data_IF_546457595520
#
_entry.id   IF_546457595520
#
_cell.length_a   1.000
_cell.length_b   1.000
_cell.length_c   1.000
_cell.angle_alpha   90.00
_cell.angle_beta   90.00
_cell.angle_gamma   90.00
#
_symmetry.space_group_name_H-M   'P 1'
#
loop_
_entity.id
_entity.type
_entity.pdbx_description
1 polymer ?
#
# COMPACT_ATOMS: atom_id res chain seq x y z
N UNK A 1 0.37 -9.24 -4.42
CA UNK A 1 -0.68 -8.07 -4.05
C UNK A 1 -0.12 -6.61 -3.17
N UNK A 2 0.67 -6.65 -2.90
CA UNK A 2 1.55 -5.40 -2.71
C UNK A 2 1.97 -4.40 -3.91
N UNK A 3 2.86 -4.74 -4.77
CA UNK A 3 3.12 -4.30 -6.23
C UNK A 3 2.08 -3.75 -6.99
N UNK A 4 0.82 -4.43 -6.95
CA UNK A 4 -0.63 -3.65 -7.22
C UNK A 4 -0.66 -2.30 -6.69
N UNK A 5 -0.91 -2.33 -5.70
CA UNK A 5 -1.04 -1.18 -4.46
C UNK A 5 0.00 -0.32 -4.66
N UNK A 6 1.48 -0.42 -4.99
CA UNK A 6 2.59 0.30 -5.14
C UNK A 6 2.47 1.13 -6.75
N UNK A 7 2.02 0.33 -7.67
CA UNK A 7 1.78 0.74 -8.97
C UNK A 7 0.92 1.90 -9.09
N UNK A 8 -0.24 1.22 -8.35
CA UNK A 8 -1.89 2.49 -8.01
C UNK A 8 -1.02 3.44 -7.33
N UNK A 9 -0.39 3.71 -6.70
CA UNK A 9 -0.36 4.56 -5.67
C UNK A 9 1.00 5.51 -6.69
N UNK A 10 1.71 5.51 -7.24
CA UNK A 10 2.64 5.48 -8.16
C UNK A 10 2.20 6.20 -9.21
N UNK A 11 0.84 5.42 -9.95
CA UNK A 11 -0.06 6.37 -11.11
C UNK A 11 -0.49 7.72 -10.63
N UNK A 12 -1.21 7.55 -9.15
CA UNK A 12 -2.01 8.22 -8.81
C UNK A 12 -1.75 9.66 -8.13
N UNK A 13 -0.59 9.43 -7.50
CA UNK A 13 0.65 10.25 -6.87
C UNK A 13 1.86 10.61 -6.96
N UNK A 14 2.32 9.69 -7.71
CA UNK A 14 3.33 10.08 -8.16
C UNK A 14 4.04 9.61 -6.89
N UNK A 15 5.46 10.37 -6.70
CA UNK A 15 6.57 9.55 -5.91
C UNK A 15 6.24 10.16 -3.97
N UNK A 16 4.91 11.17 -4.19
CA UNK A 16 4.09 11.64 -2.89
C UNK A 16 4.76 10.79 -1.59
N UNK A 17 4.42 9.45 -1.63
CA UNK A 17 4.01 8.67 -0.69
C UNK A 17 6.12 7.51 -0.59
N UNK A 18 5.93 7.98 0.61
CA UNK A 18 7.41 6.53 0.38
C UNK A 18 6.81 5.15 0.90
N UNK A 19 7.08 3.98 0.31
CA UNK A 19 6.62 2.61 -0.08
C UNK A 19 7.82 1.65 0.29
N UNK A 20 8.44 2.12 0.95
CA UNK A 20 9.75 1.55 1.84
C UNK A 20 8.89 0.56 2.83
N UNK A 21 9.48 -0.49 3.11
CA UNK A 21 8.47 -1.56 3.54
C UNK A 21 9.78 -2.38 4.54
N UNK A 22 9.50 -2.57 5.65
CA UNK A 22 10.39 -3.31 7.04
C UNK A 22 10.68 -4.03 6.85
N UNK A 23 11.29 -5.60 7.12
CA UNK A 23 11.89 -6.37 7.47
C UNK A 23 10.61 -7.58 7.22
N UNK A 24 9.85 -7.27 8.19
CA UNK A 24 8.68 -8.27 8.04
C UNK A 24 7.62 -8.06 6.76
N UNK A 25 8.04 -6.92 6.28
CA UNK A 25 6.96 -6.74 4.66
C UNK A 25 5.96 -5.77 4.89
N UNK A 26 5.82 -4.92 6.18
CA UNK A 26 4.36 -4.43 5.96
C UNK A 26 5.67 -2.10 6.03
N UNK A 27 4.62 -1.60 5.39
CA UNK A 27 4.27 -0.05 5.16
C UNK A 27 5.30 0.35 6.20
N UNK A 28 6.68 1.14 6.18
CA UNK A 28 6.94 1.70 7.66
C UNK A 28 6.38 2.86 7.50
N UNK A 29 5.37 3.48 6.80
CA UNK A 29 4.80 4.58 7.43
C UNK A 29 3.00 4.15 7.11
N UNK A 30 2.44 4.79 8.54
CA UNK A 30 0.93 4.25 8.66
C UNK A 30 0.01 4.79 7.69
N UNK A 31 0.13 5.97 7.04
CA UNK A 31 -0.71 6.23 6.12
C UNK A 31 -0.85 5.90 4.83
N UNK A 32 0.34 4.99 4.23
CA UNK A 32 0.61 3.82 3.15
C UNK A 32 -0.04 2.60 3.93
N UNK A 33 0.36 2.39 5.21
CA UNK A 33 -0.86 1.09 5.42
C UNK A 33 -2.37 0.90 5.74
N UNK A 34 -2.61 2.55 6.41
CA UNK A 34 -4.19 2.51 6.33
C UNK A 34 -4.48 2.74 4.88
N UNK A 35 -4.11 3.15 3.68
CA UNK A 35 -4.10 3.14 2.21
C UNK A 35 -4.19 1.86 1.38
N UNK A 36 -3.14 0.83 1.72
CA UNK A 36 -3.45 -0.56 1.90
C UNK A 36 -4.47 -1.25 2.09
N UNK A 37 -4.75 -1.02 3.15
CA UNK A 37 -5.63 -1.70 3.78
C UNK A 37 -7.29 -1.25 3.44
N UNK A 38 -7.21 0.19 2.99
CA UNK A 38 -8.52 0.52 2.25
C UNK A 38 -8.91 0.12 0.74
N UNK A 39 -7.76 -0.15 0.57
CA UNK A 39 -7.73 -0.69 -1.34
C UNK A 39 -8.09 -1.86 -1.21
N UNK A 40 -7.50 -2.66 -0.96
CA UNK A 40 -7.65 -4.23 -0.06
C UNK A 40 -8.74 -4.39 0.16
N UNK A 41 -10.00 -3.86 1.05
CA UNK A 41 -11.09 -3.45 1.40
C UNK A 41 -11.70 -3.80 0.04
N UNK A 42 -11.49 -2.13 -0.36
CA UNK A 42 -12.22 -1.82 -1.78
C UNK A 42 -12.38 -3.06 -3.09
N UNK A 43 -11.61 -3.68 -3.00
CA UNK A 43 -11.16 -4.89 -3.76
C UNK A 43 -11.77 -6.44 -3.62
N UNK A 44 -12.34 -6.74 -2.33
CA UNK A 44 -12.85 -7.71 -1.32
C UNK A 44 -10.83 -8.55 -1.45
N UNK A 45 -10.06 -7.93 -1.25
CA UNK A 45 -9.02 -8.84 -0.72
C UNK A 45 -8.88 -8.70 0.84
N UNK A 46 -9.07 -9.91 1.35
CA UNK A 46 -8.80 -10.64 2.35
C UNK A 46 -7.14 -10.05 2.96
N UNK A 47 -7.06 -9.00 3.95
CA UNK A 47 -5.56 -9.01 4.81
C UNK A 47 -5.73 -9.36 5.96
N UNK A 48 -5.13 -11.08 5.64
CA UNK A 48 -5.10 -11.80 6.68
C UNK A 48 -3.58 -11.49 7.70
#
# INVERSE_FOLDING_TARGET
>A
MNKAFELWVRQRYGNRYDLTRDVDGFYCREVVKRMFEVWCHCRGLNVV
#
